data_IF_391286477339
#
_entry.id   IF_391286477339
#
_cell.length_a   1.000
_cell.length_b   1.000
_cell.length_c   1.000
_cell.angle_alpha   90.00
_cell.angle_beta   90.00
_cell.angle_gamma   90.00
#
_symmetry.space_group_name_H-M   'P 1'
#
loop_
_entity.id
_entity.type
_entity.pdbx_description
1 polymer ?
#
# COMPACT_ATOMS: atom_id res chain seq x y z
N UNK A 1 22.35 -7.82 4.80
CA UNK A 1 21.62 -6.59 5.28
C UNK A 1 22.63 -5.99 5.55
N UNK A 2 22.42 -4.30 5.03
CA UNK A 2 24.05 -3.26 4.88
C UNK A 2 23.61 -3.09 6.44
N UNK A 3 24.38 -1.92 6.86
CA UNK A 3 24.71 -1.63 8.06
C UNK A 3 23.00 -0.27 8.38
N UNK A 4 22.66 0.66 7.25
CA UNK A 4 21.31 1.12 7.30
C UNK A 4 20.58 0.49 7.68
N UNK A 5 19.92 -0.84 7.14
CA UNK A 5 18.62 -1.93 7.34
C UNK A 5 18.96 -2.51 8.56
N UNK A 6 20.33 -2.40 9.53
CA UNK A 6 20.29 -3.19 10.89
C UNK A 6 19.87 -2.15 11.67
N UNK A 7 20.83 -0.61 11.20
CA UNK A 7 20.01 0.68 12.11
C UNK A 7 19.13 0.40 12.25
N UNK A 8 18.08 0.53 11.25
CA UNK A 8 16.51 0.59 11.37
C UNK A 8 15.83 0.03 11.95
N UNK A 9 16.23 -1.59 11.71
CA UNK A 9 15.76 -2.52 12.64
C UNK A 9 15.70 -2.71 14.02
N UNK A 10 17.03 -1.59 14.23
CA UNK A 10 17.34 -1.50 16.29
C UNK A 10 16.68 -0.52 16.10
N UNK A 11 16.50 0.58 15.76
CA UNK A 11 15.64 1.82 15.67
C UNK A 11 13.79 1.14 15.97
N UNK A 12 13.28 0.81 15.24
CA UNK A 12 12.25 0.12 15.60
C UNK A 12 11.84 -0.56 16.37
N UNK A 13 12.62 -1.50 17.06
CA UNK A 13 12.54 -2.80 18.00
C UNK A 13 12.24 -1.80 19.14
N UNK A 14 12.95 -0.61 19.43
CA UNK A 14 13.13 -0.01 20.35
C UNK A 14 11.65 1.84 20.67
N UNK A 15 11.04 1.85 19.03
CA UNK A 15 10.34 2.99 19.07
C UNK A 15 8.74 2.50 19.22
N UNK A 16 8.26 2.73 20.34
CA UNK A 16 6.61 2.92 20.55
C UNK A 16 5.97 3.12 19.66
N UNK A 17 5.27 2.90 18.03
CA UNK A 17 4.18 3.09 17.50
C UNK A 17 3.03 3.93 18.31
N UNK A 18 2.66 5.09 17.63
CA UNK A 18 1.14 5.03 17.69
C UNK A 18 0.26 4.37 17.31
N UNK A 19 -1.10 3.75 17.31
CA UNK A 19 -2.46 3.96 16.90
C UNK A 19 -2.62 5.11 15.48
N UNK A 20 -2.98 4.06 14.60
CA UNK A 20 -2.95 5.03 13.21
C UNK A 20 -1.77 4.92 11.88
N UNK A 21 -1.47 5.58 11.12
CA UNK A 21 -0.63 5.71 10.51
C UNK A 21 0.37 5.90 11.16
N UNK A 22 1.45 5.39 10.08
CA UNK A 22 2.90 5.39 10.35
C UNK A 22 3.78 6.75 9.84
N UNK A 23 4.38 7.22 10.76
CA UNK A 23 5.13 8.53 10.92
C UNK A 23 5.74 8.61 9.29
N UNK A 24 5.70 9.25 8.30
CA UNK A 24 5.88 9.71 6.95
C UNK A 24 7.97 9.10 7.05
N UNK A 25 8.58 9.66 7.86
CA UNK A 25 10.24 9.59 7.71
C UNK A 25 10.69 7.83 7.98
N UNK A 26 9.93 7.48 8.69
CA UNK A 26 9.80 5.85 8.59
C UNK A 26 9.13 5.33 7.75
N UNK A 27 8.37 5.58 7.63
CA UNK A 27 8.10 5.01 5.96
C UNK A 27 8.55 5.37 5.12
N UNK A 28 9.37 6.59 4.27
CA UNK A 28 10.17 6.74 3.69
C UNK A 28 11.13 6.13 3.89
N UNK A 29 12.28 5.83 5.09
CA UNK A 29 13.39 4.91 5.29
C UNK A 29 12.97 3.68 5.21
N UNK A 30 11.71 2.94 5.46
CA UNK A 30 11.73 1.36 4.73
C UNK A 30 11.42 1.16 3.04
N UNK A 31 10.82 2.55 2.79
CA UNK A 31 10.76 2.35 1.18
C UNK A 31 11.67 2.86 0.32
N UNK A 32 12.71 3.33 1.22
CA UNK A 32 14.00 3.35 0.85
C UNK A 32 14.79 2.47 -0.22
N UNK A 33 14.60 1.29 0.58
CA UNK A 33 15.51 -0.34 0.50
C UNK A 33 14.50 -0.90 -0.79
N UNK A 34 13.73 -0.47 -1.18
CA UNK A 34 12.40 -0.96 -2.17
C UNK A 34 12.50 -0.26 -3.34
N UNK A 35 13.41 0.37 -4.11
CA UNK A 35 13.78 1.01 -5.03
C UNK A 35 13.27 0.10 -5.65
N UNK A 36 12.41 0.45 -7.37
CA UNK A 36 11.96 -1.02 -8.27
C UNK A 36 13.09 -0.97 -9.03
N UNK A 37 13.78 -1.93 -9.60
CA UNK A 37 14.95 -2.32 -10.61
C UNK A 37 14.13 -2.50 -11.89
N UNK A 38 12.67 -2.58 -11.94
CA UNK A 38 12.44 -3.22 -13.00
C UNK A 38 12.12 -2.09 -14.06
N UNK A 39 11.93 -1.76 -14.93
CA UNK A 39 11.89 -0.82 -16.06
C UNK A 39 10.58 -0.61 -16.49
N UNK A 40 9.71 -1.67 -15.93
CA UNK A 40 8.49 -1.32 -16.32
C UNK A 40 7.60 -1.20 -15.01
N UNK A 41 8.24 -1.21 -13.77
CA UNK A 41 7.64 0.23 -12.82
C UNK A 41 7.65 1.62 -13.54
N UNK A 42 6.73 1.96 -13.52
CA UNK A 42 6.53 3.62 -14.17
C UNK A 42 6.48 4.36 -12.53
N UNK A 43 5.81 4.09 -11.57
CA UNK A 43 5.27 4.51 -10.21
C UNK A 43 5.72 3.10 -9.37
N UNK A 44 6.48 3.52 -8.35
CA UNK A 44 6.50 2.37 -7.37
C UNK A 44 6.06 2.99 -5.98
N UNK A 45 6.64 2.08 -4.75
CA UNK A 45 6.51 2.46 -3.06
C UNK A 45 6.82 3.66 -3.06
N UNK A 46 6.39 4.81 -2.85
CA UNK A 46 6.92 5.79 -2.31
C UNK A 46 5.45 6.36 -1.41
N UNK A 47 6.36 7.72 -0.14
CA UNK A 47 5.52 8.34 0.64
C UNK A 47 4.02 8.97 -0.38
N UNK A 48 2.96 9.38 -0.35
CA UNK A 48 1.92 9.44 -1.09
C UNK A 48 1.11 9.09 -1.91
N UNK A 49 1.78 7.99 -2.58
CA UNK A 49 1.46 6.86 -3.36
C UNK A 49 0.26 6.51 -3.15
N UNK A 50 -0.45 6.01 -3.90
CA UNK A 50 -1.57 5.26 -3.35
C UNK A 50 -1.78 4.26 -4.73
N UNK A 51 -1.03 4.17 -5.80
CA UNK A 51 -1.16 2.92 -6.33
C UNK A 51 -0.10 2.75 -7.01
N UNK A 52 0.48 1.65 -7.42
CA UNK A 52 1.70 1.61 -8.49
C UNK A 52 1.24 1.18 -9.77
N UNK A 53 2.27 1.86 -10.99
CA UNK A 53 1.78 1.80 -12.40
C UNK A 53 3.29 1.09 -12.74
N UNK A 54 2.73 -0.03 -14.00
CA UNK A 54 3.44 -0.91 -14.81
C UNK A 54 3.09 -0.62 -16.22
N UNK A 55 4.36 -0.80 -16.44
CA UNK A 55 4.02 -0.34 -18.22
C UNK A 55 3.75 -2.50 -18.91
N UNK A 56 2.67 -2.79 -19.04
CA UNK A 56 2.21 -3.52 -19.60
C UNK A 56 1.37 -3.63 -20.87
N UNK A 57 2.73 -3.83 -21.70
CA UNK A 57 2.66 -3.50 -23.32
C UNK A 57 2.40 -2.13 -23.74
N UNK A 58 1.13 -1.64 -24.45
CA UNK A 58 0.53 -0.83 -24.99
C UNK A 58 0.01 0.26 -23.75
N UNK A 59 -0.22 -0.69 -22.72
CA UNK A 59 -1.19 0.02 -21.69
C UNK A 59 -0.56 0.20 -20.35
N UNK A 60 -0.94 0.93 -19.00
CA UNK A 60 -0.37 0.69 -17.86
C UNK A 60 -1.89 -0.23 -17.08
N UNK A 61 -0.62 -0.76 -16.60
CA UNK A 61 -1.87 -1.61 -14.96
C UNK A 61 -1.76 -0.73 -13.80
N UNK A 62 -2.24 -0.54 -13.49
CA UNK A 62 -2.99 -0.19 -12.15
C UNK A 62 -2.95 -0.82 -11.02
N UNK A 63 -2.66 -0.72 -10.14
CA UNK A 63 -2.30 -2.19 -9.00
C UNK A 63 -2.87 -1.16 -7.44
N UNK A 64 -3.29 -1.79 -6.82
CA UNK A 64 -3.38 -0.95 -5.59
C UNK A 64 -4.90 -2.05 -4.57
N UNK A 65 -3.63 -1.68 -3.35
CA UNK A 65 -4.32 -2.86 -1.94
C UNK A 65 -4.43 -1.85 -1.27
N UNK A 66 -5.75 -1.52 -0.24
CA UNK A 66 -5.96 -1.19 0.89
C UNK A 66 -6.42 -1.95 2.05
N UNK A 67 -6.21 -2.20 2.89
CA UNK A 67 -7.31 -2.87 4.04
C UNK A 67 -8.51 -1.72 4.30
N UNK A 68 -9.57 -2.79 4.68
CA UNK A 68 -10.32 -1.55 5.69
C UNK A 68 -10.38 -1.54 6.82
N UNK A 69 -9.87 -0.32 7.30
CA UNK A 69 -9.74 -0.36 9.07
C UNK A 69 -10.78 0.51 10.00
N UNK A 70 -11.57 0.07 11.42
CA UNK A 70 -12.44 0.48 11.62
C UNK A 70 -13.95 0.41 11.57
N UNK A 71 -14.13 -0.27 10.41
CA UNK A 71 -15.52 -0.65 9.57
C UNK A 71 -15.92 -2.04 9.58
N UNK A 72 -16.60 -2.95 10.58
CA UNK A 72 -16.72 -4.04 10.47
C UNK A 72 -18.54 -4.18 9.54
N UNK A 73 -18.87 -3.24 9.28
CA UNK A 73 -20.69 -3.18 8.91
C UNK A 73 -20.22 -2.81 7.29
N UNK A 74 -20.62 -3.81 6.67
CA UNK A 74 -20.54 -3.31 5.23
C UNK A 74 -19.67 -3.17 4.60
N UNK A 75 -18.25 -4.14 5.34
CA UNK A 75 -17.18 -4.15 5.11
C UNK A 75 -16.52 -4.31 3.91
N UNK A 76 -16.89 -5.32 2.96
CA UNK A 76 -16.95 -5.39 1.60
C UNK A 76 -17.40 -4.54 0.20
N UNK A 77 -18.38 -3.84 0.87
CA UNK A 77 -19.01 -2.46 0.22
C UNK A 77 -18.04 -1.41 0.10
N UNK A 78 -17.58 -1.51 1.68
CA UNK A 78 -16.40 -0.04 1.45
C UNK A 78 -14.74 -0.54 0.86
N UNK A 79 -14.28 -1.70 1.01
CA UNK A 79 -13.32 -2.53 0.35
C UNK A 79 -13.37 -2.17 -1.05
N UNK A 80 -14.55 -2.35 -2.15
CA UNK A 80 -14.61 -2.08 -2.88
C UNK A 80 -14.41 -0.71 -3.65
N UNK A 81 -15.70 0.28 -2.97
CA UNK A 81 -15.18 1.85 -3.02
C UNK A 81 -13.96 2.34 -2.50
N UNK A 82 -14.01 2.41 -1.75
CA UNK A 82 -12.29 2.61 -1.48
C UNK A 82 -10.98 2.48 -2.30
N UNK A 83 -11.03 0.82 -3.47
CA UNK A 83 -9.84 0.81 -3.88
C UNK A 83 -10.58 1.07 -5.18
N UNK A 84 -11.74 1.30 -5.48
CA UNK A 84 -11.53 1.68 -6.37
C UNK A 84 -11.62 2.94 -6.97
N UNK A 85 -11.95 3.99 -5.64
CA UNK A 85 -11.85 4.93 -5.90
C UNK A 85 -10.63 5.89 -6.21
N UNK A 86 -9.56 4.87 -5.41
CA UNK A 86 -8.12 5.02 -5.89
C UNK A 86 -7.84 4.82 -7.14
N UNK A 87 -8.18 4.01 -7.95
CA UNK A 87 -8.09 3.77 -9.18
C UNK A 87 -8.26 5.00 -9.94
N UNK A 88 -9.84 4.95 -9.58
CA UNK A 88 -10.05 6.58 -10.22
C UNK A 88 -9.66 7.55 -10.73
N UNK A 89 -9.10 8.12 -9.62
CA UNK A 89 -8.43 8.92 -9.03
C UNK A 89 -6.96 9.31 -9.44
N UNK A 90 -6.55 7.87 -9.93
CA UNK A 90 -4.76 8.21 -10.72
C UNK A 90 -5.26 7.90 -12.14
N UNK A 91 -6.69 8.13 -12.42
CA UNK A 91 -7.00 8.37 -14.28
C UNK A 91 -6.86 6.42 -14.43
N UNK A 92 -7.28 6.00 -13.77
CA UNK A 92 -7.84 4.44 -14.28
C UNK A 92 -8.80 3.98 -14.18
N UNK A 93 -9.44 2.97 -14.93
CA UNK A 93 -10.89 2.15 -14.72
C UNK A 93 -10.70 0.83 -13.84
N UNK A 94 -11.38 0.63 -13.05
CA UNK A 94 -11.38 -0.18 -12.22
C UNK A 94 -11.96 -1.80 -12.98
N UNK A 95 -11.23 -2.44 -13.29
CA UNK A 95 -11.56 -4.04 -13.53
C UNK A 95 -11.84 -4.90 -13.05
N UNK A 96 -10.56 -5.34 -12.17
CA UNK A 96 -10.62 -6.22 -11.11
C UNK A 96 -10.58 -6.21 -9.64
N UNK A 97 -10.69 -6.90 -9.30
CA UNK A 97 -10.80 -7.13 -7.62
C UNK A 97 -10.37 -8.38 -6.80
N UNK A 98 -9.33 -7.98 -6.16
CA UNK A 98 -8.69 -9.11 -5.35
C UNK A 98 -8.98 -8.77 -3.50
N UNK A 99 -9.90 -8.95 -2.79
CA UNK A 99 -9.73 -9.20 -1.23
C UNK A 99 -9.41 -10.05 -0.42
N UNK A 100 -9.04 -9.51 0.73
CA UNK A 100 -8.63 -10.12 1.81
C UNK A 100 -9.70 -9.31 2.93
N UNK A 101 -10.88 -9.99 3.51
CA UNK A 101 -11.39 -9.69 4.77
C UNK A 101 -10.94 -10.43 6.04
N UNK A 102 -11.00 -9.86 7.16
CA UNK A 102 -10.32 -10.34 7.98
C UNK A 102 -11.69 -9.94 9.05
N UNK A 103 -12.65 -10.59 9.45
CA UNK A 103 -13.40 -10.35 10.14
C UNK A 103 -13.40 -10.95 11.63
N UNK A 104 -13.77 -10.69 12.61
CA UNK A 104 -14.18 -10.75 14.27
C UNK A 104 -14.38 -12.32 14.23
N UNK A 105 -14.48 -13.31 15.38
CA UNK A 105 -15.00 -14.27 15.56
C UNK A 105 -16.49 -14.12 15.41
N UNK A 106 -17.18 -14.77 15.12
CA UNK A 106 -18.67 -15.28 15.44
C UNK A 106 -19.49 -14.07 14.52
N UNK A 107 -19.07 -13.34 13.57
CA UNK A 107 -19.51 -12.82 12.30
C UNK A 107 -19.60 -13.87 10.91
#
# INVERSE_FOLDING_TARGET
MNEGTRLMTDELANRRLKAGKLPADLLANFLSDLAPTDPRILLGPGVGEDAAFVSFGSKTLIAKSDPITFATDRIGWYAIQVNANDIAASGGTPKWFLGTLLLPENE
#
